data_IF_189632152407
#
_entry.id   IF_189632152407
#
_cell.length_a   1.000
_cell.length_b   1.000
_cell.length_c   1.000
_cell.angle_alpha   90.00
_cell.angle_beta   90.00
_cell.angle_gamma   90.00
#
_symmetry.space_group_name_H-M   'P 1'
#
loop_
_entity.id
_entity.type
_entity.pdbx_description
1 polymer ?
#
# COMPACT_ATOMS: atom_id res chain seq x y z
N UNK A 1 1.36 6.24 8.50
CA UNK A 1 2.08 5.17 8.33
C UNK A 1 2.64 4.95 7.14
N UNK A 2 3.48 3.61 6.92
CA UNK A 2 4.21 3.04 6.18
C UNK A 2 3.49 1.79 5.34
N UNK A 3 2.87 1.73 4.19
CA UNK A 3 2.78 0.43 3.72
C UNK A 3 4.07 -0.34 3.40
N UNK A 4 3.92 -1.93 4.31
CA UNK A 4 5.13 -2.54 4.28
C UNK A 4 5.16 -4.05 3.27
N UNK A 5 5.64 -4.43 2.47
CA UNK A 5 5.84 -5.29 1.57
C UNK A 5 6.94 -6.26 2.15
N UNK A 6 6.30 -7.74 2.10
CA UNK A 6 7.13 -8.75 2.14
C UNK A 6 7.14 -9.54 1.13
N UNK A 7 8.59 -10.70 1.52
CA UNK A 7 9.33 -11.02 0.57
C UNK A 7 8.45 -12.46 0.54
N UNK A 8 8.32 -13.34 -0.49
CA UNK A 8 7.93 -14.77 -0.96
C UNK A 8 8.48 -15.19 0.06
N UNK A 9 9.70 -15.24 0.95
CA UNK A 9 10.34 -16.33 1.78
C UNK A 9 9.85 -16.38 2.93
N UNK A 10 9.28 -14.97 3.12
CA UNK A 10 8.17 -15.06 4.83
C UNK A 10 6.95 -15.77 4.60
N UNK A 11 6.43 -16.24 3.46
CA UNK A 11 5.46 -17.09 3.09
C UNK A 11 6.00 -18.52 3.69
N UNK A 12 6.72 -19.01 4.10
CA UNK A 12 7.67 -20.41 4.42
C UNK A 12 6.38 -20.88 5.65
N UNK A 13 6.56 -20.22 6.42
CA UNK A 13 5.62 -20.77 7.72
C UNK A 13 3.78 -21.10 7.57
N UNK A 14 3.52 -20.82 6.59
CA UNK A 14 2.14 -20.70 6.09
C UNK A 14 1.78 -21.89 5.54
N UNK A 15 2.99 -22.58 4.17
CA UNK A 15 3.06 -23.32 3.46
C UNK A 15 3.50 -24.83 3.35
N UNK A 16 3.39 -25.30 4.49
CA UNK A 16 4.74 -26.67 4.96
C UNK A 16 6.46 -26.75 4.44
N UNK A 17 7.26 -27.38 4.47
CA UNK A 17 8.36 -27.62 4.26
C UNK A 17 8.36 -28.11 2.62
N UNK A 18 7.52 -29.11 2.10
CA UNK A 18 7.38 -29.71 0.78
C UNK A 18 7.89 -28.57 -0.40
N UNK A 19 6.93 -27.33 -0.15
CA UNK A 19 6.60 -26.30 -1.08
C UNK A 19 7.97 -25.56 -1.41
N UNK A 20 8.54 -25.02 -0.55
CA UNK A 20 9.89 -24.12 -0.52
C UNK A 20 10.79 -25.09 -0.88
N UNK A 21 11.18 -25.85 -1.82
CA UNK A 21 12.39 -27.49 -1.93
C UNK A 21 13.27 -26.71 -3.36
N UNK A 22 12.65 -25.53 -3.86
CA UNK A 22 12.83 -24.34 -5.25
C UNK A 22 13.49 -23.02 -4.77
N UNK A 23 14.59 -23.07 -4.00
CA UNK A 23 15.86 -21.96 -3.59
C UNK A 23 15.62 -20.73 -5.08
N UNK A 24 15.39 -21.39 -6.06
CA UNK A 24 15.40 -20.28 -6.68
C UNK A 24 14.24 -19.09 -7.02
N UNK A 25 13.22 -19.79 -6.65
CA UNK A 25 11.85 -18.69 -6.18
C UNK A 25 12.05 -17.64 -5.22
N UNK A 26 12.90 -17.85 -4.44
CA UNK A 26 12.90 -17.20 -2.85
C UNK A 26 13.42 -15.97 -2.59
N UNK A 27 14.19 -15.54 -3.72
CA UNK A 27 15.04 -14.18 -3.71
C UNK A 27 14.42 -13.28 -3.49
N UNK A 28 12.88 -12.90 -3.21
CA UNK A 28 12.14 -11.88 -3.46
C UNK A 28 12.61 -10.42 -2.37
N UNK A 29 12.72 -9.51 -3.40
CA UNK A 29 13.72 -7.95 -2.30
C UNK A 29 12.77 -7.40 -2.16
N UNK A 30 12.92 -6.88 -0.38
CA UNK A 30 11.86 -6.84 0.44
C UNK A 30 11.56 -5.13 -0.17
N UNK A 31 10.25 -4.69 -0.09
CA UNK A 31 9.55 -3.28 -0.62
C UNK A 31 9.29 -2.64 0.22
N UNK A 32 9.70 -1.48 0.62
CA UNK A 32 8.81 -0.43 1.87
C UNK A 32 8.17 0.73 0.73
N UNK A 33 7.33 0.85 1.13
CA UNK A 33 6.34 1.88 0.28
C UNK A 33 6.55 3.22 1.65
N UNK A 34 6.54 4.01 1.20
CA UNK A 34 6.44 5.38 2.35
C UNK A 34 5.92 6.30 1.84
N UNK A 35 5.07 6.97 2.67
CA UNK A 35 3.64 8.02 2.14
C UNK A 35 5.05 9.37 1.80
N UNK A 36 4.44 10.11 0.65
CA UNK A 36 5.17 11.04 0.97
C UNK A 36 5.20 12.29 1.61
N UNK A 37 3.63 12.40 2.23
CA UNK A 37 3.74 13.77 3.10
C UNK A 37 4.62 13.24 4.34
N UNK A 38 4.58 11.75 4.84
CA UNK A 38 5.43 11.49 5.83
C UNK A 38 6.95 12.05 5.84
N UNK A 39 7.36 11.67 4.32
CA UNK A 39 9.00 12.21 4.48
C UNK A 39 9.20 13.77 3.98
N UNK A 40 8.03 14.64 3.81
CA UNK A 40 8.23 16.11 3.90
C UNK A 40 7.71 16.98 5.32
N UNK A 41 7.23 15.97 6.53
CA UNK A 41 7.21 16.34 8.11
C UNK A 41 8.42 16.78 8.22
N UNK A 42 9.47 15.64 8.52
CA UNK A 42 10.96 16.02 8.78
C UNK A 42 11.55 15.49 7.53
N UNK A 43 12.38 16.32 6.53
CA UNK A 43 13.14 16.17 5.54
C UNK A 43 14.45 15.38 5.96
N UNK A 44 14.95 15.88 6.93
CA UNK A 44 16.28 15.40 7.58
C UNK A 44 16.12 13.95 8.22
N UNK A 45 15.09 13.90 8.60
CA UNK A 45 14.85 12.14 8.42
C UNK A 45 14.27 11.34 7.91
N UNK A 46 13.91 12.10 6.67
CA UNK A 46 13.75 11.31 5.67
C UNK A 46 14.56 10.94 4.90
N UNK A 47 15.97 11.22 4.79
CA UNK A 47 17.05 11.29 4.07
C UNK A 47 17.86 10.09 4.55
N UNK A 48 17.75 10.22 6.18
CA UNK A 48 18.47 9.17 7.21
C UNK A 48 17.28 7.50 6.90
N UNK A 49 16.20 7.96 6.95
CA UNK A 49 15.68 6.81 6.64
C UNK A 49 15.88 6.20 5.26
N UNK A 50 15.82 7.14 4.22
CA UNK A 50 15.93 6.25 2.92
C UNK A 50 17.54 5.75 2.80
N UNK A 51 18.59 6.13 3.12
CA UNK A 51 19.64 5.76 3.49
C UNK A 51 19.87 4.67 4.02
N UNK A 52 19.26 4.67 5.48
CA UNK A 52 19.25 3.24 6.00
C UNK A 52 18.80 1.87 5.39
N UNK A 53 17.75 2.59 4.96
CA UNK A 53 17.02 1.26 3.89
C UNK A 53 17.68 0.73 2.53
N UNK A 54 18.72 2.06 2.04
CA UNK A 54 19.73 1.47 0.55
C UNK A 54 20.46 0.29 1.18
N UNK A 55 21.58 0.88 2.85
CA UNK A 55 22.65 0.28 3.53
C UNK A 55 21.33 -1.27 3.76
N UNK A 56 20.59 -1.73 3.84
CA UNK A 56 19.84 -2.56 4.43
C UNK A 56 19.21 -3.78 3.20
N UNK A 57 19.45 -3.38 1.77
CA UNK A 57 19.42 -3.31 0.53
C UNK A 57 17.33 -4.10 0.73
N UNK A 58 17.16 -2.91 1.00
CA UNK A 58 15.84 -2.75 1.44
C UNK A 58 15.13 -1.70 -0.28
N UNK A 59 14.57 -1.70 -1.15
CA UNK A 59 14.00 -1.19 -1.93
C UNK A 59 12.86 0.04 -1.41
N UNK A 60 12.85 1.46 -1.50
CA UNK A 60 12.36 2.29 -1.00
C UNK A 60 11.15 2.78 -2.26
N UNK A 61 9.74 3.01 -2.01
CA UNK A 61 8.99 3.64 -3.34
C UNK A 61 7.92 4.46 -2.78
N UNK A 62 8.19 5.66 -3.29
CA UNK A 62 7.53 6.58 -2.45
C UNK A 62 5.89 6.91 -3.04
N UNK A 63 5.00 6.60 -2.24
CA UNK A 63 3.52 6.90 -2.08
C UNK A 63 2.89 7.99 -2.65
N UNK A 64 2.64 8.74 -3.61
CA UNK A 64 2.19 10.03 -3.27
C UNK A 64 0.44 9.77 -2.96
N UNK A 65 0.39 11.07 -2.52
CA UNK A 65 -1.16 11.41 -2.15
C UNK A 65 -1.97 11.06 -2.98
N UNK A 66 -3.28 10.28 -2.48
CA UNK A 66 -4.18 10.06 -3.31
C UNK A 66 -4.85 10.86 -4.04
N UNK A 67 -4.69 12.17 -3.18
CA UNK A 67 -5.66 13.40 -3.90
C UNK A 67 -4.69 14.19 -3.72
N UNK A 68 -4.29 14.98 -4.72
CA UNK A 68 -4.08 16.30 -5.33
C UNK A 68 -4.96 17.26 -5.73
N UNK A 69 -4.56 18.75 -5.37
CA UNK A 69 -5.37 19.74 -5.79
C UNK A 69 -4.57 21.19 -6.71
N UNK A 70 -5.22 21.68 -7.75
CA UNK A 70 -4.46 22.87 -7.71
C UNK A 70 -3.65 23.75 -6.68
N UNK A 71 -4.59 23.55 -5.74
CA UNK A 71 -3.72 24.87 -4.51
C UNK A 71 -2.58 23.91 -4.08
N UNK A 72 -2.12 22.77 -4.48
CA UNK A 72 -1.14 21.80 -4.01
C UNK A 72 0.37 22.27 -4.62
N UNK A 73 0.58 23.19 -5.36
CA UNK A 73 1.35 23.78 -6.15
C UNK A 73 3.03 23.93 -5.23
N UNK A 74 2.80 24.55 -3.82
CA UNK A 74 3.85 24.88 -3.49
C UNK A 74 4.10 23.26 -2.50
N UNK A 75 3.19 22.74 -2.22
CA UNK A 75 3.38 21.19 -1.80
C UNK A 75 4.40 20.48 -2.76
N UNK A 76 3.89 20.46 -4.22
CA UNK A 76 4.31 19.53 -5.14
C UNK A 76 5.95 19.87 -5.38
N UNK A 77 5.92 21.37 -5.46
CA UNK A 77 7.38 21.86 -5.43
C UNK A 77 8.31 21.40 -4.41
N UNK A 78 8.08 21.55 -2.97
CA UNK A 78 8.58 21.14 -1.83
C UNK A 78 9.30 19.59 -1.89
N UNK A 79 8.04 18.78 -2.06
CA UNK A 79 7.97 17.42 -2.72
C UNK A 79 8.78 17.22 -3.74
N UNK A 80 8.86 17.58 -5.00
CA UNK A 80 9.75 17.22 -5.85
C UNK A 80 11.46 18.06 -5.85
N UNK A 81 11.59 18.84 -4.74
CA UNK A 81 13.34 19.47 -3.86
C UNK A 81 13.31 18.10 -3.43
N UNK A 82 12.38 17.42 -1.97
CA UNK A 82 12.94 16.87 -1.10
C UNK A 82 12.99 15.07 -2.28
N UNK A 83 12.09 15.00 -3.15
CA UNK A 83 12.55 13.52 -3.79
C UNK A 83 14.36 13.67 -4.82
N UNK A 84 13.96 14.85 -5.22
CA UNK A 84 15.40 14.87 -5.93
C UNK A 84 16.65 15.10 -5.24
N UNK A 85 16.71 15.48 -4.25
CA UNK A 85 17.68 15.92 -3.52
C UNK A 85 18.04 14.20 -2.33
N UNK A 86 17.17 13.25 -2.46
CA UNK A 86 17.07 11.99 -2.02
C UNK A 86 17.12 10.88 -3.33
N UNK A 87 16.98 11.32 -4.41
CA UNK A 87 16.71 10.03 -5.67
C UNK A 87 17.88 9.33 -5.45
N UNK A 88 19.12 9.12 -5.46
CA UNK A 88 19.91 7.92 -5.46
C UNK A 88 19.50 6.89 -4.34
N UNK A 89 19.05 7.17 -3.25
CA UNK A 89 18.28 6.56 -2.45
C UNK A 89 16.56 5.90 -2.74
N UNK A 90 16.22 6.51 -3.27
CA UNK A 90 14.74 5.66 -3.88
C UNK A 90 14.71 4.85 -5.29
N UNK A 91 14.07 3.74 -5.07
CA UNK A 91 13.83 2.93 -5.89
C UNK A 91 12.78 3.15 -6.95
N UNK A 92 11.87 3.45 -6.42
CA UNK A 92 10.48 4.06 -7.22
C UNK A 92 9.69 4.60 -6.65
N UNK A 93 8.41 4.96 -7.46
CA UNK A 93 6.85 5.29 -7.12
C UNK A 93 6.32 4.71 -7.41
N UNK A 94 5.02 5.06 -6.45
CA UNK A 94 3.80 4.27 -6.50
C UNK A 94 2.54 5.58 -6.88
N UNK A 95 1.77 4.96 -8.19
CA UNK A 95 1.10 5.61 -8.60
C UNK A 95 -0.48 5.35 -8.27
N UNK A 96 -1.32 5.88 -7.72
CA UNK A 96 -2.52 5.42 -7.32
C UNK A 96 -3.67 6.52 -8.71
N UNK A 97 -3.24 7.40 -9.44
CA UNK A 97 -4.06 7.70 -10.46
C UNK A 97 -3.42 8.29 -11.81
N UNK A 98 -4.34 8.27 -12.88
CA UNK A 98 -3.64 9.28 -13.74
C UNK A 98 -2.85 10.44 -13.84
N UNK A 99 -3.02 11.39 -12.91
CA UNK A 99 -2.32 12.81 -12.72
C UNK A 99 -0.72 11.90 -12.13
N UNK A 100 -0.86 11.26 -11.01
CA UNK A 100 0.63 10.65 -10.79
C UNK A 100 1.43 10.11 -11.40
N UNK A 101 0.97 9.63 -12.91
CA UNK A 101 1.68 9.05 -13.84
C UNK A 101 2.35 10.43 -14.47
N UNK A 102 1.44 11.61 -14.94
CA UNK A 102 1.60 12.49 -15.42
C UNK A 102 2.84 13.65 -14.64
N UNK A 103 2.07 13.59 -13.65
CA UNK A 103 3.46 14.48 -12.74
C UNK A 103 4.87 13.85 -12.27
N UNK A 104 4.96 12.34 -12.27
CA UNK A 104 6.40 11.63 -12.38
C UNK A 104 6.93 11.75 -13.81
N UNK A 105 6.04 11.73 -14.96
CA UNK A 105 6.83 12.00 -16.43
C UNK A 105 6.83 13.35 -16.36
N UNK A 106 6.21 14.03 -15.92
CA UNK A 106 7.14 15.93 -15.91
C UNK A 106 8.02 15.80 -15.42
N UNK A 107 8.17 15.41 -13.42
CA UNK A 107 9.45 15.38 -13.01
C UNK A 107 10.51 14.64 -13.84
N UNK A 108 10.32 13.68 -15.09
CA UNK A 108 11.28 13.06 -15.31
C UNK A 108 12.41 12.47 -14.38
N UNK A 109 11.82 11.55 -13.49
CA UNK A 109 12.92 10.76 -12.23
C UNK A 109 13.52 9.61 -13.26
N UNK A 110 14.07 9.69 -14.14
CA UNK A 110 15.03 8.99 -15.18
C UNK A 110 15.69 7.60 -14.59
N UNK A 111 15.39 6.15 -14.67
CA UNK A 111 15.46 5.33 -14.19
C UNK A 111 15.24 4.67 -12.81
N UNK A 112 13.57 5.47 -12.47
CA UNK A 112 12.72 5.12 -11.49
C UNK A 112 11.54 4.28 -11.73
N UNK A 113 11.51 3.21 -10.90
CA UNK A 113 10.30 2.07 -11.18
C UNK A 113 8.71 2.55 -10.65
N UNK A 114 7.65 2.48 -11.67
CA UNK A 114 7.24 2.72 -11.30
C UNK A 114 5.44 1.83 -11.12
N UNK A 115 5.42 2.15 -10.07
CA UNK A 115 4.33 0.84 -9.50
C UNK A 115 2.58 0.97 -9.28
N UNK A 116 1.42 0.73 -10.10
CA UNK A 116 0.84 0.85 -9.70
C UNK A 116 -0.56 0.39 -8.87
N UNK A 117 -0.86 1.45 -8.01
CA UNK A 117 -2.03 1.19 -6.50
C UNK A 117 -3.40 0.31 -7.18
N UNK A 118 -3.71 -0.52 -6.16
CA UNK A 118 -5.05 -1.43 -6.75
C UNK A 118 -5.75 -0.40 -7.06
N UNK A 119 -6.06 0.95 -6.39
CA UNK A 119 -7.04 2.01 -7.10
C UNK A 119 -6.88 2.24 -8.65
N UNK A 120 -5.54 1.98 -9.01
CA UNK A 120 -5.81 2.27 -10.78
C UNK A 120 -6.65 1.37 -11.58
N UNK A 121 -7.70 0.08 -10.49
CA UNK A 121 -8.14 -0.70 -11.57
C UNK A 121 -7.67 -1.13 -12.70
N UNK A 122 -6.99 -2.39 -12.79
CA UNK A 122 -6.54 -2.73 -14.06
C UNK A 122 -7.92 -4.21 -13.89
N UNK A 123 -9.03 -4.15 -13.76
CA UNK A 123 -10.26 -4.71 -13.83
C UNK A 123 -10.02 -6.31 -14.68
N UNK A 124 -9.47 -6.32 -16.11
CA UNK A 124 -9.08 -7.15 -17.24
C UNK A 124 -8.08 -7.05 -18.24
N UNK A 125 -7.64 -7.79 -18.99
CA UNK A 125 -6.28 -7.59 -19.71
C UNK A 125 -6.28 -6.95 -20.29
N UNK A 126 -7.27 -6.31 -20.56
CA UNK A 126 -7.09 -4.94 -21.89
C UNK A 126 -6.77 -3.61 -21.16
N UNK A 127 -7.51 -3.30 -19.67
CA UNK A 127 -6.79 -2.01 -19.03
C UNK A 127 -5.36 -3.00 -18.40
N UNK A 128 -4.95 -4.09 -18.06
CA UNK A 128 -3.84 -4.57 -17.78
C UNK A 128 -2.52 -4.09 -18.81
N UNK A 129 -3.20 -4.29 -20.32
CA UNK A 129 -2.76 -3.88 -21.01
C UNK A 129 -1.95 -2.38 -21.66
N UNK A 130 -3.04 -2.08 -21.40
CA UNK A 130 -2.70 -0.09 -20.95
C UNK A 130 -1.74 0.15 -20.51
N UNK A 131 -2.01 0.08 -19.03
CA UNK A 131 -1.26 0.15 -17.91
C UNK A 131 0.43 -0.11 -18.14
N UNK A 132 0.76 -1.47 -18.52
CA UNK A 132 1.52 -1.97 -18.96
C UNK A 132 2.95 -1.14 -20.01
N UNK A 133 2.43 0.28 -20.89
CA UNK A 133 2.95 0.93 -20.67
C UNK A 133 3.60 2.18 -20.15
N UNK A 134 3.13 2.31 -18.78
CA UNK A 134 3.12 3.25 -18.11
C UNK A 134 3.67 2.38 -16.48
N UNK A 135 3.82 1.36 -16.31
CA UNK A 135 4.15 1.03 -15.18
C UNK A 135 4.87 -0.30 -15.42
N UNK A 136 6.14 -0.41 -14.60
CA UNK A 136 6.73 -1.62 -14.01
C UNK A 136 6.16 -2.93 -13.20
N UNK A 137 5.07 -2.37 -12.92
CA UNK A 137 4.36 -3.24 -11.58
C UNK A 137 3.34 -2.51 -11.36
N UNK A 138 1.84 -3.84 -10.81
CA UNK A 138 0.74 -3.67 -10.48
C UNK A 138 0.23 -3.69 -9.32
N UNK A 139 -0.69 -3.65 -8.32
CA UNK A 139 -1.29 -4.07 -7.66
C UNK A 139 -2.71 -4.57 -7.65
N UNK A 140 -2.90 -5.86 -7.83
CA UNK A 140 -4.43 -6.54 -8.33
C UNK A 140 -5.57 -5.52 -7.43
N UNK A 141 -6.37 -5.47 -8.12
CA UNK A 141 -7.51 -4.70 -7.39
C UNK A 141 -8.32 -5.63 -6.66
N UNK A 142 -8.95 -4.58 -5.50
CA UNK A 142 -9.32 -5.45 -4.08
C UNK A 142 -10.56 -5.84 -4.30
N UNK A 143 -11.51 -5.90 -5.95
CA UNK A 143 -12.90 -6.37 -6.05
C UNK A 143 -13.36 -7.10 -6.86
N UNK A 144 -11.99 -8.21 -7.13
CA UNK A 144 -11.56 -8.83 -7.63
C UNK A 144 -12.00 -10.07 -7.52
N UNK A 145 -12.47 -11.71 -7.99
CA UNK A 145 -12.51 -12.43 -6.87
C UNK A 145 -10.79 -12.94 -7.11
N UNK A 146 -10.82 -14.08 -6.36
CA UNK A 146 -9.38 -15.31 -6.94
C UNK A 146 -9.16 -15.35 -8.13
N UNK A 147 -9.99 -16.00 -9.26
CA UNK A 147 -10.59 -16.46 -10.52
C UNK A 147 -9.99 -15.20 -11.44
N UNK A 148 -10.91 -13.96 -11.44
CA UNK A 148 -10.59 -12.70 -12.38
C UNK A 148 -9.27 -12.18 -12.05
N UNK A 149 -8.85 -11.76 -10.54
CA UNK A 149 -7.67 -12.01 -10.67
C UNK A 149 -6.55 -12.58 -11.21
N UNK A 150 -6.62 -13.45 -11.24
CA UNK A 150 -5.57 -14.75 -12.20
C UNK A 150 -5.72 -14.86 -13.42
N UNK A 151 -6.88 -14.45 -13.92
CA UNK A 151 -7.25 -13.79 -15.38
C UNK A 151 -6.69 -13.04 -15.68
N UNK A 152 -6.09 -12.02 -15.01
CA UNK A 152 -5.16 -10.62 -15.44
C UNK A 152 -3.93 -10.73 -14.88
N UNK A 153 -3.19 -11.97 -14.52
CA UNK A 153 -2.01 -12.40 -14.80
C UNK A 153 -0.79 -11.86 -15.81
N UNK A 154 0.05 -11.22 -15.89
CA UNK A 154 1.10 -11.62 -16.91
C UNK A 154 2.45 -11.49 -16.43
N UNK A 155 3.20 -12.94 -16.73
CA UNK A 155 4.50 -13.55 -15.99
C UNK A 155 5.43 -12.06 -16.48
N UNK A 156 5.41 -11.50 -17.30
CA UNK A 156 5.86 -10.50 -17.99
C UNK A 156 5.57 -8.82 -16.68
N UNK A 157 4.70 -8.85 -16.14
CA UNK A 157 4.30 -7.85 -15.95
C UNK A 157 4.37 -7.85 -14.70
N UNK A 158 4.95 -7.75 -13.53
CA UNK A 158 5.16 -7.93 -12.37
C UNK A 158 3.69 -7.50 -11.05
N UNK A 159 2.89 -8.78 -10.78
CA UNK A 159 1.72 -8.35 -9.94
C UNK A 159 2.14 -8.16 -8.43
N UNK A 160 1.61 -7.21 -7.75
CA UNK A 160 0.92 -7.21 -5.88
C UNK A 160 -0.02 -7.93 -5.76
N UNK A 161 -0.66 -8.05 -4.81
CA UNK A 161 -1.45 -8.54 -3.90
C UNK A 161 -1.78 -8.45 -2.78
N UNK A 162 -2.25 -7.13 -2.03
CA UNK A 162 -2.81 -6.85 -0.66
C UNK A 162 -3.37 -8.32 -0.15
N UNK A 163 -2.84 -8.92 0.88
CA UNK A 163 -2.87 -10.01 1.74
C UNK A 163 -3.38 -9.77 3.08
N UNK A 164 -2.64 -8.50 3.79
CA UNK A 164 -3.19 -8.02 5.14
C UNK A 164 -3.68 -6.17 4.94
N UNK A 165 -4.43 -6.14 5.67
CA UNK A 165 -4.77 -4.70 6.00
C UNK A 165 -5.95 -4.10 5.73
N UNK A 166 -6.16 -2.97 6.52
CA UNK A 166 -7.61 -2.16 6.35
C UNK A 166 -8.15 -1.93 4.85
N UNK A 167 -9.55 -2.76 4.28
CA UNK A 167 -9.83 -2.02 2.75
C UNK A 167 -10.45 -0.39 3.37
N UNK A 168 -9.85 0.34 2.54
CA UNK A 168 -10.62 1.59 1.86
C UNK A 168 -12.25 1.63 1.91
N UNK A 169 -13.20 2.36 2.13
CA UNK A 169 -14.34 2.08 1.78
C UNK A 169 -14.87 2.92 1.28
N UNK A 170 -14.29 3.91 1.49
CA UNK A 170 -14.75 5.56 0.98
C UNK A 170 -12.94 6.36 0.90
N UNK A 171 -13.43 7.45 0.33
CA UNK A 171 -12.72 8.37 0.74
C UNK A 171 -13.39 9.50 0.20
N UNK A 172 -13.49 10.74 1.38
CA UNK A 172 -14.77 11.85 0.72
C UNK A 172 -13.67 13.07 1.22
N UNK A 173 -14.00 13.74 0.66
CA UNK A 173 -13.43 15.01 0.51
C UNK A 173 -14.43 16.43 2.30
N UNK A 174 -15.46 15.39 2.76
CA UNK A 174 -16.28 16.06 4.04
C UNK A 174 -15.23 15.50 4.58
N UNK A 175 -14.97 16.33 5.27
CA UNK A 175 -14.32 16.38 6.60
C UNK A 175 -15.08 15.73 8.21
N UNK A 176 -14.95 14.36 8.25
CA UNK A 176 -15.83 14.00 9.47
C UNK A 176 -15.26 15.41 10.55
N UNK A 177 -14.38 15.82 10.79
CA UNK A 177 -13.98 16.46 12.25
C UNK A 177 -14.84 17.96 11.84
N UNK A 178 -14.66 18.47 10.31
CA UNK A 178 -15.83 19.67 10.63
C UNK A 178 -17.21 19.62 10.58
N UNK A 179 -17.85 18.48 10.05
CA UNK A 179 -19.22 18.07 10.42
C UNK A 179 -19.72 18.12 11.86
N UNK A 180 -18.50 17.63 12.51
CA UNK A 180 -19.02 17.10 14.10
C UNK A 180 -18.28 18.66 14.92
N UNK A 181 -17.42 19.30 14.64
CA UNK A 181 -17.02 20.17 15.70
C UNK A 181 -15.75 21.19 14.42
N UNK A 182 -15.59 22.32 15.07
CA UNK A 182 -14.44 23.25 14.08
C UNK A 182 -13.30 22.17 13.31
N UNK A 183 -13.04 22.75 12.05
CA UNK A 183 -11.49 22.81 11.85
C UNK A 183 -10.76 22.44 12.68
N UNK A 184 -9.76 22.12 12.97
CA UNK A 184 -8.44 22.07 14.06
C UNK A 184 -7.40 21.42 12.87
N UNK A 185 -6.82 21.73 12.18
CA UNK A 185 -5.46 21.23 11.23
C UNK A 185 -4.55 20.67 12.34
N UNK A 186 -4.72 19.83 12.63
CA UNK A 186 -3.60 19.31 13.49
C UNK A 186 -2.14 18.32 12.54
N UNK A 187 -1.15 18.86 13.52
CA UNK A 187 0.15 17.56 12.52
C UNK A 187 0.20 16.36 13.03
N UNK A 188 -0.85 15.39 14.08
CA UNK A 188 -1.01 14.16 14.24
C UNK A 188 -2.21 14.25 14.76
N UNK A 189 -3.12 14.40 13.69
CA UNK A 189 -4.81 13.92 13.51
C UNK A 189 -5.18 12.98 14.69
N UNK A 190 -5.82 12.89 15.76
CA UNK A 190 -6.42 11.78 16.24
C UNK A 190 -7.74 11.09 15.87
N UNK A 191 -6.86 9.28 16.32
CA UNK A 191 -7.73 8.63 15.00
C UNK A 191 -9.46 9.04 15.84
N UNK A 192 -10.11 8.95 14.29
CA UNK A 192 -11.73 9.16 14.73
C UNK A 192 -12.63 7.64 14.19
N UNK A 193 -13.42 7.47 14.74
CA UNK A 193 -14.14 5.61 14.27
C UNK A 193 -15.27 6.36 14.08
N UNK A 194 -16.25 6.10 12.89
CA UNK A 194 -17.47 6.51 12.62
C UNK A 194 -18.30 4.86 13.11
N UNK A 195 -19.22 5.27 13.60
CA UNK A 195 -19.79 3.57 14.61
C UNK A 195 -21.09 3.65 13.86
N UNK A 196 -21.33 2.62 13.04
CA UNK A 196 -22.58 1.89 12.62
C UNK A 196 -23.98 1.78 13.56
N UNK A 197 -24.93 1.21 13.07
CA UNK A 197 -26.03 0.84 13.89
C UNK A 197 -25.66 -0.38 14.82
N UNK A 198 -25.02 -1.27 14.28
CA UNK A 198 -24.26 -2.32 15.00
C UNK A 198 -23.08 -2.52 15.96
N UNK A 199 -22.67 -0.74 15.89
CA UNK A 199 -21.70 -0.63 16.73
C UNK A 199 -20.30 -1.22 16.08
N UNK A 200 -20.41 -1.76 15.19
CA UNK A 200 -18.78 -1.74 14.36
C UNK A 200 -18.31 -0.44 14.59
N UNK A 201 -16.94 -0.09 14.54
CA UNK A 201 -16.19 0.93 14.14
C UNK A 201 -15.09 0.75 12.90
N UNK A 202 -15.34 2.01 12.01
CA UNK A 202 -15.15 2.28 10.72
C UNK A 202 -13.63 3.33 10.98
N UNK A 203 -12.51 3.09 11.41
CA UNK A 203 -11.23 3.81 11.40
C UNK A 203 -11.51 4.43 10.18
N UNK A 204 -11.16 6.09 10.30
CA UNK A 204 -11.25 7.67 9.83
C UNK A 204 -9.58 8.02 9.81
N UNK A 205 -8.88 7.92 8.90
CA UNK A 205 -7.85 8.10 8.57
C UNK A 205 -8.35 10.32 7.75
N UNK A 206 -7.79 10.79 8.88
CA UNK A 206 -7.51 12.14 8.12
C UNK A 206 -6.02 12.83 7.62
N UNK A 207 -6.44 13.14 6.34
CA UNK A 207 -5.67 13.91 5.68
C UNK A 207 -5.74 15.36 6.10
N UNK A 208 -5.28 16.41 6.86
CA UNK A 208 -5.49 17.02 6.95
C UNK A 208 -4.50 18.44 6.01
N UNK A 209 -3.48 17.99 5.46
CA UNK A 209 -2.93 18.72 4.43
C UNK A 209 -3.03 18.59 2.55
N UNK A 210 -4.21 17.79 2.42
CA UNK A 210 -4.79 17.61 1.21
C UNK A 210 -6.69 18.11 1.32
N UNK A 211 -7.24 17.79 3.03
CA UNK A 211 -8.19 17.80 3.16
C UNK A 211 -8.93 17.10 2.99
N UNK A 212 -8.91 15.46 3.06
CA UNK A 212 -9.59 14.52 2.71
C UNK A 212 -9.66 13.42 3.77
N UNK A 213 -10.57 12.27 4.03
CA UNK A 213 -10.83 11.41 4.68
C UNK A 213 -10.89 9.91 4.00
N UNK A 214 -9.91 8.94 4.62
CA UNK A 214 -9.78 7.60 4.14
C UNK A 214 -10.89 6.84 5.11
N UNK A 215 -12.16 6.30 5.09
CA UNK A 215 -12.83 5.47 6.02
C UNK A 215 -12.32 4.00 5.66
N UNK A 216 -12.27 3.55 6.75
CA UNK A 216 -11.07 2.02 6.62
C UNK A 216 -12.64 0.83 7.09
N UNK A 217 -12.46 -0.09 6.74
CA UNK A 217 -13.18 -1.31 7.29
C UNK A 217 -13.18 -1.38 8.28
N UNK A 218 -14.45 -1.91 9.68
CA UNK A 218 -13.97 -2.57 10.78
C UNK A 218 -13.06 -3.06 11.21
N UNK A 219 -13.00 -4.27 9.98
CA UNK A 219 -11.79 -4.94 9.96
C UNK A 219 -10.61 -5.04 9.32
N UNK A 220 -9.89 -6.06 9.80
CA UNK A 220 -9.06 -6.13 8.44
C UNK A 220 -9.36 -7.03 7.43
N UNK A 221 -8.20 -6.64 6.01
CA UNK A 221 -8.30 -7.76 5.21
C UNK A 221 -7.13 -8.81 5.49
N UNK A 222 -7.52 -10.11 5.68
CA UNK A 222 -6.44 -10.97 5.85
C UNK A 222 -6.77 -12.20 5.02
N UNK A 223 -5.81 -12.64 4.18
CA UNK A 223 -5.48 -14.05 3.00
C UNK A 223 -4.31 -14.95 3.61
N UNK A 224 -4.31 -14.98 4.95
CA UNK A 224 -3.13 -16.11 5.37
C UNK A 224 -3.37 -17.46 5.27
N UNK A 225 -4.63 -18.09 5.06
CA UNK A 225 -5.02 -19.00 4.63
C UNK A 225 -4.82 -19.12 3.27
N UNK A 226 -5.09 -18.47 2.09
CA UNK A 226 -4.99 -18.65 1.32
C UNK A 226 -3.46 -18.13 -0.02
N UNK A 227 -2.53 -17.99 1.17
CA UNK A 227 -0.90 -17.53 1.03
C UNK A 227 -0.38 -18.81 0.06
N UNK A 228 -0.88 -19.78 -0.26
CA UNK A 228 -0.52 -21.02 -0.56
C UNK A 228 -1.05 -20.86 -2.10
N UNK A 229 -2.14 -20.48 -2.07
CA UNK A 229 -2.46 -20.57 -4.19
C UNK A 229 -1.90 -19.38 -4.89
N UNK A 230 -1.50 -18.49 -4.26
CA UNK A 230 -0.93 -17.04 -4.57
C UNK A 230 1.03 -16.88 -4.68
N UNK A 231 1.46 -17.97 -4.11
CA UNK A 231 2.90 -18.03 -3.98
C UNK A 231 3.41 -18.59 -5.49
N UNK A 232 4.50 -17.57 -5.72
CA UNK A 232 5.24 -17.66 -6.93
C UNK A 232 4.35 -17.00 -8.50
N UNK A 233 2.95 -16.38 -7.65
CA UNK A 233 2.24 -15.81 -8.77
C UNK A 233 2.27 -14.33 -8.74
N UNK A 234 2.08 -13.70 -6.95
CA UNK A 234 2.34 -12.26 -6.82
C UNK A 234 3.56 -12.21 -5.79
N UNK A 235 3.56 -11.15 -5.66
CA UNK A 235 4.30 -10.51 -4.27
C UNK A 235 3.53 -9.84 -3.32
N UNK A 236 3.05 -10.63 -2.36
CA UNK A 236 2.02 -10.49 -0.89
C UNK A 236 3.02 -8.48 -0.54
N UNK A 237 1.70 -7.94 -0.61
CA UNK A 237 1.39 -6.92 0.39
C UNK A 237 0.98 -6.79 1.68
N UNK A 238 1.77 -5.92 2.78
CA UNK A 238 0.87 -5.67 3.68
C UNK A 238 0.83 -4.13 3.86
N UNK A 239 -0.27 -4.01 3.88
CA UNK A 239 -1.10 -2.40 3.82
C UNK A 239 -1.67 -1.99 5.35
N UNK A 240 -0.29 -1.03 5.98
CA UNK A 240 -0.38 -0.84 7.47
C UNK A 240 -1.05 1.03 7.71
N UNK A 241 -1.89 0.85 8.07
CA UNK A 241 -2.83 2.19 7.96
C UNK A 241 -3.46 2.58 9.71
N UNK A 242 -3.70 2.11 9.93
CA UNK A 242 -4.43 2.33 11.94
C UNK A 242 -3.81 1.71 12.80
N UNK A 243 -2.81 0.88 12.36
CA UNK A 243 -1.74 -0.08 13.45
C UNK A 243 -0.93 0.68 14.02
N UNK A 244 -0.90 1.09 15.62
CA UNK A 244 0.70 0.85 16.24
C UNK A 244 1.63 0.16 15.69
N UNK A 245 2.89 0.86 16.33
CA UNK A 245 4.11 0.25 16.48
C UNK A 245 3.66 -1.09 16.57
N UNK A 246 3.59 -1.68 17.98
CA UNK A 246 3.78 -3.08 18.74
C UNK A 246 2.44 -4.05 17.63
N UNK A 247 1.34 -3.41 17.02
CA UNK A 247 0.15 -4.22 16.06
C UNK A 247 0.99 -4.59 14.72
N UNK A 248 1.71 -3.47 14.28
CA UNK A 248 2.43 -3.29 12.69
C UNK A 248 3.65 -4.71 13.21
N UNK A 249 4.29 -4.29 14.17
CA UNK A 249 5.55 -5.44 14.50
C UNK A 249 4.49 -7.42 15.08
N UNK A 250 3.66 -7.46 15.31
CA UNK A 250 2.97 -8.51 15.51
C UNK A 250 2.64 -8.91 14.43
N UNK A 251 2.36 -8.18 13.54
CA UNK A 251 1.43 -8.68 12.08
C UNK A 251 2.93 -8.71 11.36
N UNK A 252 3.49 -7.97 11.15
CA UNK A 252 5.06 -8.67 10.26
C UNK A 252 5.87 -10.15 11.03
N UNK A 253 5.59 -10.04 12.12
CA UNK A 253 6.31 -11.44 12.48
C UNK A 253 5.43 -12.71 12.31
N UNK A 254 4.29 -12.37 12.13
CA UNK A 254 3.00 -13.68 11.97
C UNK A 254 3.00 -13.72 10.52
N UNK A 255 3.05 -12.77 9.69
CA UNK A 255 3.29 -13.37 8.00
C UNK A 255 4.88 -13.25 7.81
N UNK A 256 6.16 -13.03 8.63
CA UNK A 256 7.22 -14.07 8.57
C UNK A 256 7.38 -15.42 9.36
N UNK A 257 6.45 -16.07 9.51
CA UNK A 257 5.96 -17.24 9.92
C UNK A 257 7.22 -17.25 11.67
N UNK A 258 7.66 -16.04 11.85
CA UNK A 258 8.10 -16.19 13.57
C UNK A 258 6.86 -16.37 14.68
N UNK A 259 6.06 -15.55 14.41
CA UNK A 259 4.84 -16.16 15.33
C UNK A 259 3.85 -17.06 14.70
N UNK A 260 3.22 -17.59 15.45
CA UNK A 260 2.17 -18.69 15.50
C UNK A 260 1.03 -18.39 15.53
N UNK A 261 0.84 -17.31 16.65
CA UNK A 261 -0.50 -17.15 16.78
C UNK A 261 -0.83 -15.48 16.01
N UNK A 262 -2.53 -15.72 15.38
CA UNK A 262 -2.96 -14.41 14.65
C UNK A 262 -2.79 -13.09 15.59
N UNK A 263 -2.67 -12.18 15.08
CA UNK A 263 -2.28 -10.88 15.77
C UNK A 263 -3.45 -10.15 16.43
N UNK A 264 -4.74 -10.46 15.32
CA UNK A 264 -5.99 -9.63 15.34
C UNK A 264 -6.90 -10.95 15.69
N UNK A 265 -8.03 -10.25 15.94
CA UNK A 265 -9.37 -11.51 16.27
C UNK A 265 -10.49 -11.52 15.23
N UNK A 266 -11.00 -10.10 14.93
CA UNK A 266 -11.89 -10.29 13.41
C UNK A 266 -11.48 -10.19 12.62
N UNK A 267 -11.35 -10.61 11.10
CA UNK A 267 -10.80 -10.36 9.62
C UNK A 267 -12.01 -10.77 8.76
N UNK A 268 -11.28 -10.20 7.59
CA UNK A 268 -12.30 -10.69 6.20
C UNK A 268 -11.54 -11.17 5.38
N UNK A 269 -12.05 -12.00 4.24
CA UNK A 269 -11.30 -12.49 2.81
C UNK A 269 -11.32 -11.35 1.75
N UNK A 270 -12.56 -10.51 2.32
CA UNK A 270 -12.48 -9.14 0.86
C UNK A 270 -13.28 -10.03 0.10
N UNK A 271 -13.63 -9.91 -1.12
CA UNK A 271 -13.94 -10.91 -2.14
C UNK A 271 -13.31 -11.80 -2.73
N UNK A 272 -12.32 -12.22 -1.96
CA UNK A 272 -11.43 -13.23 -2.80
C UNK A 272 -12.13 -14.32 -2.96
N UNK A 273 -13.61 -14.81 -2.40
CA UNK A 273 -14.19 -16.04 -2.78
C UNK A 273 -15.47 -15.21 -3.96
N UNK A 274 -15.68 -14.21 -3.65
CA UNK A 274 -16.89 -13.70 -4.59
C UNK A 274 -16.80 -12.22 -5.13
N UNK A 275 -16.68 -12.01 -6.17
CA UNK A 275 -16.57 -10.76 -6.62
C UNK A 275 -17.81 -9.73 -6.79
N UNK A 276 -17.63 -8.48 -6.89
CA UNK A 276 -18.72 -7.91 -6.98
C UNK A 276 -19.20 -7.75 -7.80
N UNK A 277 -20.96 -7.94 -7.26
CA UNK A 277 -22.06 -8.46 -8.43
C UNK A 277 -22.90 -7.04 -8.87
#
# INVERSE_FOLDING_TARGET
ASDVYKRQEQWQGFCGSSFWKDPVRTAGQLRLYLDADFLLQDPSAAEKILRSLTEKEIQSVIALPKILRLRDGQYLEKLRKLLLENLAYINGFQAANMEHIALLKQWNFTGKEIYGDHSLYLWNRTSRDFWKAFLDGYCLPLELNAAEQRDILDPAFPAEKVIYGRIPMMVTANCVQKTTDRCQPQENPKALDLIDRYHKRFPVQRNCTHCFNVIYNSVPLSLHKELCKWSGLVTGRLDFTTENETETLEVLEYFAGTRKELPYGEYTTGHEKRGVE
#
